data_IF_175372448096
#
_entry.id   IF_175372448096
#
_cell.length_a   1.000
_cell.length_b   1.000
_cell.length_c   1.000
_cell.angle_alpha   90.00
_cell.angle_beta   90.00
_cell.angle_gamma   90.00
#
_symmetry.space_group_name_H-M   'P 1'
#
loop_
_entity.id
_entity.type
_entity.pdbx_description
1 polymer ?
#
# COMPACT_ATOMS: atom_id res chain seq x y z
N UNK A 1 -52.01 -10.13 -27.98
CA UNK A 1 -52.27 -10.02 -26.72
C UNK A 1 -51.37 -9.49 -25.98
N UNK A 2 -51.77 -8.05 -25.94
CA UNK A 2 -50.20 -7.10 -25.48
C UNK A 2 -50.76 -7.14 -23.77
N UNK A 3 -49.62 -7.66 -23.20
CA UNK A 3 -49.45 -7.22 -21.88
C UNK A 3 -48.97 -6.12 -21.43
N UNK A 4 -49.70 -5.26 -20.92
CA UNK A 4 -49.10 -3.58 -20.27
C UNK A 4 -48.26 -4.09 -19.16
N UNK A 5 -46.96 -3.78 -19.02
CA UNK A 5 -46.24 -3.78 -17.89
C UNK A 5 -46.98 -1.65 -17.32
N UNK A 6 -47.28 -2.14 -16.19
CA UNK A 6 -47.75 -0.91 -15.52
C UNK A 6 -46.44 -0.52 -14.14
N UNK A 7 -46.29 0.63 -14.88
CA UNK A 7 -45.19 1.26 -14.07
C UNK A 7 -46.24 1.77 -13.00
N UNK A 8 -45.60 1.11 -11.59
CA UNK A 8 -46.23 1.40 -9.83
C UNK A 8 -44.87 2.89 -9.90
N UNK A 9 -45.49 4.00 -9.60
CA UNK A 9 -45.04 5.05 -9.30
C UNK A 9 -45.49 5.31 -8.03
N UNK A 10 -45.01 4.74 -6.92
CA UNK A 10 -45.72 5.30 -5.23
C UNK A 10 -44.98 7.00 -5.37
N UNK A 11 -46.07 7.49 -5.99
CA UNK A 11 -46.01 9.15 -4.95
C UNK A 11 -45.95 9.05 -3.49
N UNK A 12 -44.47 9.06 -3.11
CA UNK A 12 -44.10 9.88 -1.21
C UNK A 12 -44.76 11.05 -1.48
N UNK A 13 -45.50 11.34 -0.94
CA UNK A 13 -45.78 12.93 -0.12
C UNK A 13 -44.52 13.07 0.52
N UNK A 14 -44.40 14.80 0.89
CA UNK A 14 -43.47 14.93 1.12
C UNK A 14 -43.51 15.24 2.99
N UNK A 15 -42.80 14.53 3.16
CA UNK A 15 -42.62 14.47 5.27
C UNK A 15 -41.08 16.00 5.34
N UNK A 16 -41.55 17.26 5.01
CA UNK A 16 -40.32 17.65 5.72
C UNK A 16 -39.53 17.36 7.13
N UNK A 17 -38.97 16.49 6.93
CA UNK A 17 -37.92 16.43 8.22
C UNK A 17 -36.55 16.98 7.82
N UNK A 18 -36.19 17.50 8.75
CA UNK A 18 -35.02 18.49 8.76
C UNK A 18 -33.42 17.64 8.62
N UNK A 19 -32.60 18.40 8.15
CA UNK A 19 -31.56 17.57 7.66
C UNK A 19 -30.69 17.09 8.87
N UNK A 20 -30.95 15.97 9.85
CA UNK A 20 -29.58 15.09 10.30
C UNK A 20 -28.53 14.86 9.40
N UNK A 21 -27.61 15.66 9.28
CA UNK A 21 -26.68 15.48 9.16
C UNK A 21 -25.45 14.54 9.24
N UNK A 22 -26.14 13.60 9.55
CA UNK A 22 -25.68 11.92 9.14
C UNK A 22 -23.96 11.97 8.55
N UNK A 23 -22.73 11.89 8.60
CA UNK A 23 -21.68 12.04 8.08
C UNK A 23 -22.04 10.97 6.91
N UNK A 24 -22.50 11.18 5.73
CA UNK A 24 -23.12 10.12 4.63
C UNK A 24 -21.62 9.36 3.93
N UNK A 25 -21.83 8.21 4.86
CA UNK A 25 -21.71 6.76 4.81
C UNK A 25 -21.55 6.55 3.36
N UNK A 26 -20.44 6.77 2.06
CA UNK A 26 -20.25 6.43 0.71
C UNK A 26 -21.15 5.48 0.51
N UNK A 27 -22.29 5.60 0.05
CA UNK A 27 -23.20 3.76 -0.33
C UNK A 27 -22.30 3.57 -1.37
N UNK A 28 -21.36 2.11 -0.94
CA UNK A 28 -20.51 1.75 -2.34
C UNK A 28 -21.37 0.19 -2.36
N UNK A 29 -22.60 0.59 -2.81
CA UNK A 29 -23.35 -0.29 -2.60
C UNK A 29 -23.14 -1.08 -4.45
N UNK A 30 -23.63 -0.39 -4.90
CA UNK A 30 -23.35 -0.32 -6.76
C UNK A 30 -21.92 -0.88 -6.69
N UNK A 31 -21.12 -0.02 -6.24
CA UNK A 31 -19.45 -0.46 -6.80
C UNK A 31 -19.23 -1.87 -6.36
N UNK A 32 -19.60 -1.94 -5.27
CA UNK A 32 -19.50 -3.28 -4.61
C UNK A 32 -20.07 -4.76 -5.29
N UNK A 33 -21.63 -4.49 -5.77
CA UNK A 33 -21.86 -5.42 -6.37
C UNK A 33 -20.82 -5.64 -7.81
N UNK A 34 -20.69 -4.42 -8.70
CA UNK A 34 -19.87 -4.48 -9.99
C UNK A 34 -18.68 -5.20 -9.65
N UNK A 35 -17.58 -4.85 -8.47
CA UNK A 35 -16.59 -5.81 -8.09
C UNK A 35 -17.12 -7.13 -7.63
N UNK A 36 -17.64 -7.42 -6.97
CA UNK A 36 -18.31 -8.95 -7.00
C UNK A 36 -18.73 -9.75 -7.45
N UNK A 37 -19.86 -9.15 -8.62
CA UNK A 37 -20.16 -9.54 -10.45
C UNK A 37 -19.13 -9.42 -11.84
N UNK A 38 -17.76 -8.99 -11.38
CA UNK A 38 -16.94 -8.67 -12.39
C UNK A 38 -15.37 -9.10 -12.13
N UNK A 39 -14.98 -8.93 -10.49
CA UNK A 39 -13.93 -8.93 -10.00
C UNK A 39 -12.80 -8.01 -10.70
N UNK A 40 -13.91 -6.94 -10.74
CA UNK A 40 -13.03 -5.34 -11.89
C UNK A 40 -13.68 -4.04 -11.31
N UNK A 41 -13.21 -3.68 -10.73
CA UNK A 41 -13.60 -2.20 -10.47
C UNK A 41 -13.05 -1.05 -10.16
N UNK A 42 -12.05 -0.66 -11.44
CA UNK A 42 -11.26 0.36 -11.89
C UNK A 42 -12.11 1.83 -11.76
N UNK A 43 -11.41 3.13 -11.13
CA UNK A 43 -11.60 4.24 -11.19
C UNK A 43 -12.89 4.45 -9.62
N UNK A 44 -13.76 3.00 -9.07
CA UNK A 44 -14.33 2.97 -8.26
C UNK A 44 -14.04 3.58 -6.40
N UNK A 45 -15.31 4.24 -6.39
CA UNK A 45 -15.28 4.60 -4.78
C UNK A 45 -15.95 3.53 -3.80
N UNK A 46 -14.30 2.87 -3.52
CA UNK A 46 -14.59 2.02 -2.24
C UNK A 46 -14.09 2.74 -1.24
N UNK A 47 -14.22 3.91 -0.83
CA UNK A 47 -13.73 4.39 0.54
C UNK A 47 -14.68 3.73 1.78
N UNK A 48 -13.85 3.11 2.60
CA UNK A 48 -14.27 2.84 3.81
C UNK A 48 -15.31 1.50 3.58
N UNK A 49 -14.76 0.96 1.95
CA UNK A 49 -15.61 -0.08 1.86
C UNK A 49 -15.34 -1.13 3.23
N UNK A 50 -16.13 -2.13 3.39
CA UNK A 50 -15.86 -3.84 4.26
C UNK A 50 -15.35 -4.87 2.75
N UNK A 51 -14.25 -5.11 2.68
CA UNK A 51 -14.10 -6.27 1.49
C UNK A 51 -13.17 -7.25 1.98
N UNK A 52 -13.22 -7.59 3.43
CA UNK A 52 -13.13 -8.42 4.43
C UNK A 52 -13.75 -10.04 3.56
N UNK A 53 -12.71 -11.30 3.43
CA UNK A 53 -13.12 -12.45 2.95
C UNK A 53 -13.97 -12.38 1.27
N UNK A 54 -14.18 -11.10 0.65
CA UNK A 54 -14.31 -11.32 -0.74
C UNK A 54 -13.13 -12.50 -1.36
N UNK A 55 -13.31 -12.51 -2.63
CA UNK A 55 -12.48 -13.56 -3.69
C UNK A 55 -11.67 -12.55 -4.54
N UNK A 56 -10.44 -12.04 -4.02
CA UNK A 56 -10.03 -10.99 -5.00
C UNK A 56 -9.08 -10.85 -5.87
N UNK A 57 -8.66 -12.27 -5.72
CA UNK A 57 -7.42 -12.95 -6.41
C UNK A 57 -7.74 -11.79 -7.75
N UNK A 58 -6.55 -11.32 -8.36
CA UNK A 58 -6.00 -11.01 -9.65
C UNK A 58 -7.46 -9.53 -9.68
N UNK A 59 -8.06 -9.60 -8.54
CA UNK A 59 -8.92 -7.86 -8.98
C UNK A 59 -8.57 -6.75 -9.64
N UNK A 60 -9.27 -5.94 -11.03
CA UNK A 60 -8.63 -4.79 -11.30
C UNK A 60 -9.13 -3.89 -9.97
N UNK A 61 -8.28 -3.01 -9.36
CA UNK A 61 -8.62 -1.74 -8.60
C UNK A 61 -7.97 -0.39 -8.97
N UNK A 62 -7.29 -0.77 -10.51
CA UNK A 62 -6.61 0.39 -11.28
C UNK A 62 -7.43 2.22 -11.15
N UNK A 63 -6.13 3.17 -10.43
CA UNK A 63 -7.47 4.31 -10.07
C UNK A 63 -8.48 4.33 -8.83
N UNK A 64 -8.05 3.32 -8.36
CA UNK A 64 -9.86 2.97 -7.65
C UNK A 64 -9.71 4.18 -6.14
N UNK A 65 -10.73 4.33 -5.28
CA UNK A 65 -10.33 5.16 -3.95
C UNK A 65 -10.76 4.09 -3.07
N UNK A 66 -10.28 3.87 -2.08
CA UNK A 66 -10.04 2.61 -1.45
C UNK A 66 -9.59 3.09 -0.34
N UNK A 67 -9.82 4.36 0.26
CA UNK A 67 -9.10 5.16 1.57
C UNK A 67 -10.03 4.67 2.60
N UNK A 68 -9.20 4.44 3.86
CA UNK A 68 -10.04 3.17 4.87
C UNK A 68 -10.35 2.43 4.83
N UNK A 69 -10.70 2.09 3.71
CA UNK A 69 -11.36 0.29 3.04
C UNK A 69 -10.98 -0.56 4.23
N UNK A 70 -10.98 -1.68 4.29
CA UNK A 70 -11.05 -3.23 4.96
C UNK A 70 -10.65 -4.04 3.98
N UNK A 71 -9.28 -4.63 4.55
CA UNK A 71 -8.90 -5.45 3.63
C UNK A 71 -7.90 -6.81 3.60
N UNK A 72 -7.67 -6.57 5.52
CA UNK A 72 -7.52 -7.16 6.61
C UNK A 72 -7.68 -8.78 6.25
N UNK A 73 -6.34 -9.54 5.88
CA UNK A 73 -6.19 -11.03 6.03
C UNK A 73 -6.87 -11.18 4.31
N UNK A 74 -7.06 -10.40 3.61
CA UNK A 74 -7.79 -10.76 2.01
C UNK A 74 -6.68 -11.02 1.00
N UNK A 75 -6.97 -11.74 0.11
CA UNK A 75 -6.20 -12.61 -0.68
C UNK A 75 -6.28 -12.01 -2.22
N UNK A 76 -5.36 -10.91 -2.01
CA UNK A 76 -5.14 -9.69 -3.21
C UNK A 76 -3.87 -10.25 -4.36
N UNK A 77 -3.36 -11.57 -4.37
CA UNK A 77 -2.59 -12.41 -5.32
C UNK A 77 -3.17 -12.22 -6.56
N UNK A 78 -1.65 -11.40 -7.13
CA UNK A 78 -1.51 -10.79 -8.79
C UNK A 78 -2.88 -9.41 -8.59
N UNK A 79 -3.61 -8.42 -7.74
CA UNK A 79 -4.32 -7.92 -8.13
C UNK A 79 -3.26 -6.50 -8.34
N UNK A 80 -4.74 -5.87 -9.54
CA UNK A 80 -3.77 -4.41 -9.61
C UNK A 80 -4.28 -3.13 -9.44
N UNK A 81 -3.88 -2.63 -8.59
CA UNK A 81 -3.54 -1.48 -7.46
C UNK A 81 -2.92 -0.08 -8.73
N UNK A 82 -2.68 0.07 -9.76
CA UNK A 82 -1.94 0.85 -10.44
C UNK A 82 -2.67 2.41 -10.31
N UNK A 83 -1.92 2.84 -9.61
CA UNK A 83 -2.83 4.59 -9.47
C UNK A 83 -3.52 4.71 -8.59
N UNK A 84 -4.03 3.39 -7.97
CA UNK A 84 -5.23 3.55 -6.71
C UNK A 84 -4.83 4.55 -5.77
N UNK A 85 -5.55 4.96 -5.16
CA UNK A 85 -5.81 5.12 -3.87
C UNK A 85 -6.08 5.07 -2.51
N UNK A 86 -5.37 4.31 -1.48
CA UNK A 86 -5.21 3.27 -0.28
C UNK A 86 -4.99 3.99 0.70
N UNK A 87 -5.18 5.56 0.83
CA UNK A 87 -4.43 5.86 2.21
C UNK A 87 -5.37 5.37 3.64
N UNK A 88 -4.80 5.15 4.47
CA UNK A 88 -5.28 4.71 5.51
C UNK A 88 -5.68 3.20 5.54
N UNK A 89 -5.78 2.75 4.52
CA UNK A 89 -6.63 1.47 4.15
C UNK A 89 -6.10 0.49 5.57
N UNK A 90 -7.17 -0.65 5.75
CA UNK A 90 -6.63 -1.69 6.57
C UNK A 90 -6.16 -2.86 5.84
N UNK A 91 -4.84 -3.41 5.36
CA UNK A 91 -4.27 -4.18 4.83
C UNK A 91 -3.34 -5.87 5.61
N UNK A 92 -3.66 -5.06 7.05
CA UNK A 92 -3.00 -6.36 7.97
C UNK A 92 -3.11 -7.96 7.46
N UNK A 93 -1.90 -8.56 7.31
CA UNK A 93 -2.31 -9.80 6.81
C UNK A 93 -2.50 -9.88 5.66
N UNK A 94 -2.92 -8.98 4.86
CA UNK A 94 -3.50 -9.12 3.29
C UNK A 94 -2.47 -9.70 2.43
N UNK A 95 -2.58 -10.84 1.27
CA UNK A 95 -1.59 -11.30 0.89
C UNK A 95 -1.96 -10.93 -1.00
N UNK A 96 -0.52 -9.89 -0.97
CA UNK A 96 -0.40 -8.85 -1.92
C UNK A 96 0.45 -9.62 -2.76
N UNK A 97 1.38 -10.30 -2.69
CA UNK A 97 2.14 -11.50 -3.63
C UNK A 97 1.70 -11.33 -5.08
N UNK A 98 2.78 -10.84 -5.72
CA UNK A 98 2.59 -10.90 -7.25
C UNK A 98 1.75 -10.10 -7.84
N UNK A 99 0.99 -8.60 -7.01
CA UNK A 99 0.35 -7.47 -7.47
C UNK A 99 0.97 -6.47 -7.66
N UNK A 100 0.63 -5.33 -8.36
CA UNK A 100 0.77 -4.16 -8.81
C UNK A 100 0.40 -2.65 -8.18
N UNK A 101 1.29 -2.27 -7.66
CA UNK A 101 0.72 -0.88 -6.73
C UNK A 101 1.43 -0.01 -6.89
N UNK A 102 2.14 -0.22 -8.39
CA UNK A 102 2.53 1.27 -9.15
C UNK A 102 1.97 2.53 -9.47
N UNK A 103 2.69 3.55 -9.20
CA UNK A 103 2.06 4.95 -8.95
C UNK A 103 0.65 4.89 -7.63
N UNK A 104 0.42 3.77 -6.77
CA UNK A 104 -0.62 3.86 -5.42
C UNK A 104 -0.05 4.93 -4.77
N UNK A 105 -0.85 5.36 -3.53
CA UNK A 105 -0.77 5.82 -2.84
C UNK A 105 -1.27 4.98 -1.31
N UNK A 106 -0.46 4.66 -0.63
CA UNK A 106 -0.96 3.98 0.47
C UNK A 106 -0.24 4.81 1.71
N UNK A 107 -0.17 6.19 1.87
CA UNK A 107 -0.05 7.10 3.00
C UNK A 107 -0.72 6.27 4.08
N UNK A 108 0.05 6.07 5.40
CA UNK A 108 -0.80 6.08 6.39
C UNK A 108 -1.33 4.58 6.78
N UNK A 109 -1.66 3.66 5.63
CA UNK A 109 -1.89 2.51 5.33
C UNK A 109 -1.29 1.29 6.11
N UNK A 110 -1.81 0.33 6.85
CA UNK A 110 -1.59 -0.39 7.76
C UNK A 110 -1.56 -1.44 7.30
N UNK A 111 -0.28 -2.22 7.04
CA UNK A 111 0.09 -3.33 6.13
C UNK A 111 0.94 -4.39 6.81
N UNK A 112 1.05 -4.23 8.24
CA UNK A 112 1.70 -5.01 9.08
C UNK A 112 1.43 -6.01 8.80
N UNK A 113 2.49 -7.27 8.73
CA UNK A 113 2.48 -8.85 8.18
C UNK A 113 1.82 -8.95 7.02
N UNK A 114 1.85 -8.28 6.53
CA UNK A 114 1.42 -8.64 4.83
C UNK A 114 2.53 -9.37 3.82
N UNK A 115 1.82 -9.84 2.98
CA UNK A 115 2.63 -10.79 1.96
C UNK A 115 2.67 -9.81 0.60
N UNK A 116 3.58 -8.96 0.75
CA UNK A 116 3.74 -8.29 -1.07
C UNK A 116 5.49 -8.67 -1.99
N UNK A 117 5.55 -10.44 -1.35
CA UNK A 117 6.80 -11.06 -2.31
C UNK A 117 6.33 -10.97 -3.82
N UNK A 118 7.01 -10.37 -4.68
CA UNK A 118 7.36 -9.93 -5.75
C UNK A 118 6.40 -9.03 -6.28
N UNK A 119 6.17 -7.89 -5.41
CA UNK A 119 5.14 -6.88 -5.92
C UNK A 119 6.29 -5.90 -7.01
N UNK A 120 4.71 -5.30 -7.71
CA UNK A 120 5.77 -4.16 -8.66
C UNK A 120 5.03 -3.28 -8.10
N UNK A 121 5.90 -2.20 -7.39
CA UNK A 121 5.79 -1.13 -6.43
C UNK A 121 6.30 0.40 -7.25
N UNK A 122 6.74 0.60 -8.15
CA UNK A 122 7.64 1.67 -8.75
C UNK A 122 6.76 3.11 -8.45
N UNK A 123 7.22 3.99 -7.77
CA UNK A 123 6.94 4.91 -7.74
C UNK A 123 5.73 5.15 -6.45
N UNK A 124 5.40 3.92 -5.23
CA UNK A 124 4.30 3.91 -4.70
C UNK A 124 4.69 4.77 -3.53
N UNK A 125 3.70 5.42 -2.80
CA UNK A 125 3.86 6.22 -1.81
C UNK A 125 3.85 4.76 -0.59
N UNK A 126 4.50 4.73 0.04
CA UNK A 126 4.19 4.14 1.33
C UNK A 126 4.55 5.29 2.63
N UNK A 127 4.76 6.68 2.58
CA UNK A 127 4.69 7.14 3.54
C UNK A 127 4.03 7.24 4.39
N UNK A 128 4.48 7.29 5.91
CA UNK A 128 3.91 7.04 7.27
C UNK A 128 3.19 5.24 7.40
N UNK A 129 3.27 4.63 6.42
CA UNK A 129 2.84 3.28 6.23
C UNK A 129 3.41 2.63 7.42
N UNK A 130 2.36 1.43 8.22
CA UNK A 130 3.01 0.56 9.63
C UNK A 130 3.24 -1.36 8.52
N UNK A 131 4.11 -1.12 7.98
CA UNK A 131 5.20 -2.54 7.33
C UNK A 131 5.92 -3.08 8.29
N UNK A 132 5.64 -3.02 9.21
CA UNK A 132 6.24 -4.10 10.22
C UNK A 132 5.74 -5.65 10.08
N UNK A 133 7.03 -5.96 10.04
CA UNK A 133 6.87 -7.51 9.69
C UNK A 133 6.43 -7.71 8.34
N UNK A 134 5.98 -7.01 7.24
CA UNK A 134 5.66 -7.44 5.82
C UNK A 134 6.63 -8.07 5.44
N UNK A 135 6.11 -8.78 4.30
CA UNK A 135 7.35 -9.31 3.56
C UNK A 135 7.48 -9.03 2.22
N UNK A 136 8.37 -8.09 1.81
CA UNK A 136 9.26 -7.34 0.94
C UNK A 136 10.21 -8.31 -0.01
N UNK A 137 10.39 -9.21 0.05
CA UNK A 137 11.28 -10.38 -0.67
C UNK A 137 11.40 -10.30 -2.11
N UNK A 138 11.97 -9.70 -3.03
CA UNK A 138 11.73 -9.63 -4.21
C UNK A 138 10.76 -8.48 -4.66
N UNK A 139 10.49 -7.38 -3.99
CA UNK A 139 9.84 -6.39 -4.57
C UNK A 139 10.41 -5.45 -4.98
N UNK A 140 9.99 -4.87 -6.14
CA UNK A 140 10.07 -3.67 -7.09
C UNK A 140 9.67 -2.85 -6.38
N UNK A 141 10.59 -1.96 -5.67
CA UNK A 141 10.45 -0.72 -4.91
C UNK A 141 11.11 0.63 -5.42
N UNK A 142 11.03 0.61 -6.49
CA UNK A 142 12.22 1.61 -7.70
C UNK A 142 11.04 3.02 -7.47
N UNK A 143 12.25 4.11 -6.75
CA UNK A 143 11.32 5.58 -6.26
C UNK A 143 10.19 5.43 -5.67
N UNK A 144 9.63 3.99 -4.56
CA UNK A 144 9.20 4.05 -3.73
C UNK A 144 9.62 5.07 -2.54
N UNK A 145 8.53 6.04 -1.81
CA UNK A 145 8.72 6.48 -1.10
C UNK A 145 8.00 5.85 0.72
N UNK A 146 8.67 5.69 1.01
CA UNK A 146 8.81 5.24 2.71
C UNK A 146 9.18 6.27 3.73
N UNK A 147 9.21 7.58 3.74
CA UNK A 147 8.99 8.65 4.36
C UNK A 147 8.47 8.38 5.76
N UNK A 148 8.93 8.49 6.85
CA UNK A 148 8.58 7.96 8.42
C UNK A 148 7.82 6.76 8.38
N UNK A 149 7.79 5.87 7.41
CA UNK A 149 7.42 4.57 7.49
C UNK A 149 7.95 3.44 8.43
N UNK A 150 7.22 2.57 9.32
CA UNK A 150 7.90 1.81 10.42
C UNK A 150 7.83 0.30 9.22
N UNK A 151 8.94 0.11 9.00
CA UNK A 151 9.66 -1.18 8.45
C UNK A 151 10.33 -1.97 8.74
N UNK A 152 9.91 -1.50 10.59
CA UNK A 152 11.25 -2.87 11.65
C UNK A 152 10.50 -4.25 11.43
N UNK A 153 11.74 -5.11 11.56
CA UNK A 153 11.31 -6.67 11.31
C UNK A 153 10.89 -7.17 9.40
N UNK A 154 10.74 -6.43 8.61
CA UNK A 154 10.31 -6.04 7.55
C UNK A 154 11.18 -6.92 6.68
N UNK A 155 10.86 -8.19 5.87
CA UNK A 155 11.96 -8.66 5.00
C UNK A 155 11.94 -8.37 3.53
N UNK A 156 13.14 -7.43 3.21
CA UNK A 156 12.98 -7.00 2.18
C UNK A 156 14.60 -7.38 1.23
N UNK A 157 14.61 -9.09 1.23
CA UNK A 157 15.96 -9.33 0.43
C UNK A 157 15.51 -9.26 -0.91
N UNK A 158 16.69 -9.00 -1.27
CA UNK A 158 17.01 -9.02 -2.85
C UNK A 158 15.39 -7.82 -3.35
N UNK A 159 15.07 -6.94 -2.67
CA UNK A 159 14.16 -6.19 -3.18
C UNK A 159 15.29 -4.64 -3.83
N UNK A 160 14.59 -4.58 -5.09
CA UNK A 160 14.88 -3.05 -5.83
C UNK A 160 14.53 -2.11 -5.03
N UNK A 161 15.45 -1.34 -4.25
CA UNK A 161 15.00 0.47 -3.86
C UNK A 161 15.50 0.97 -4.49
N UNK A 162 15.97 1.48 -5.85
CA UNK A 162 17.02 2.17 -6.29
C UNK A 162 16.15 3.35 -6.32
N UNK A 163 16.69 4.47 -5.84
CA UNK A 163 16.36 5.96 -5.60
C UNK A 163 14.78 6.09 -4.60
N UNK A 164 14.96 4.73 -3.89
CA UNK A 164 13.63 4.74 -3.44
C UNK A 164 14.16 6.71 -1.99
N UNK A 165 13.10 6.60 -1.62
CA UNK A 165 13.31 7.42 -0.63
C UNK A 165 12.70 6.95 1.04
N UNK A 166 13.88 7.06 2.33
CA UNK A 166 13.74 6.10 3.47
C UNK A 166 13.40 7.57 4.39
N UNK A 167 13.86 8.70 4.21
CA UNK A 167 13.85 9.70 4.92
C UNK A 167 12.66 9.25 6.40
N UNK A 168 13.71 9.60 7.59
CA UNK A 168 13.26 8.83 8.88
C UNK A 168 12.64 7.77 9.21
N UNK A 169 12.73 6.72 8.05
CA UNK A 169 11.63 5.82 8.06
C UNK A 169 12.74 4.92 9.34
N UNK A 170 11.89 3.72 9.89
CA UNK A 170 12.26 2.62 11.04
C UNK A 170 12.74 1.45 10.06
N UNK A 171 13.90 1.53 9.94
CA UNK A 171 14.53 -0.09 9.62
C UNK A 171 15.14 -0.94 10.64
N UNK A 172 14.70 -0.81 11.56
CA UNK A 172 15.45 -1.67 12.89
C UNK A 172 14.98 -3.16 12.69
N UNK A 173 15.90 -4.19 12.69
CA UNK A 173 16.03 -5.37 12.44
C UNK A 173 15.07 -5.98 10.93
N UNK A 174 15.77 -5.17 10.14
CA UNK A 174 14.99 -5.58 8.96
C UNK A 174 16.02 -6.03 8.31
N UNK A 175 15.29 -7.08 7.02
CA UNK A 175 16.20 -8.04 6.37
C UNK A 175 16.65 -7.23 4.49
N UNK A 176 17.75 -6.57 4.66
CA UNK A 176 18.32 -6.25 3.19
C UNK A 176 19.17 -7.09 2.46
N UNK A 177 19.29 -8.30 2.83
CA UNK A 177 20.31 -9.05 1.92
C UNK A 177 20.20 -9.04 0.71
N UNK A 178 21.20 -8.53 0.00
CA UNK A 178 21.40 -8.45 -1.64
C UNK A 178 20.02 -7.74 -2.18
N UNK A 179 19.70 -6.87 -1.47
CA UNK A 179 19.16 -5.64 -1.46
C UNK A 179 19.89 -4.64 -2.74
N UNK A 180 18.71 -4.13 -3.18
CA UNK A 180 19.48 -3.23 -4.24
C UNK A 180 19.22 -1.34 -3.50
N UNK A 181 20.33 -0.75 -2.57
CA UNK A 181 20.20 0.70 -2.22
C UNK A 181 20.66 1.59 -3.59
N UNK A 182 20.77 1.69 -4.82
CA UNK A 182 21.69 2.44 -5.32
C UNK A 182 20.83 3.49 -5.20
N UNK A 183 21.65 4.77 -5.08
CA UNK A 183 20.83 6.26 -5.38
C UNK A 183 20.24 6.31 -4.14
N UNK A 184 19.87 6.11 -3.15
CA UNK A 184 19.22 6.01 -1.88
C UNK A 184 19.85 6.86 -1.00
N UNK A 185 19.16 7.67 -0.56
CA UNK A 185 19.47 8.97 0.80
C UNK A 185 19.76 8.32 1.89
N UNK A 186 20.47 7.11 2.77
CA UNK A 186 20.16 6.94 3.93
C UNK A 186 21.27 7.91 5.43
N UNK A 187 20.85 9.43 4.78
CA UNK A 187 21.59 9.90 5.70
C UNK A 187 20.63 10.04 7.06
N UNK A 188 21.20 10.30 8.38
CA UNK A 188 20.85 9.78 9.70
C UNK A 188 19.48 8.55 9.80
N UNK A 189 20.01 7.76 8.72
CA UNK A 189 19.61 6.55 9.13
C UNK A 189 20.01 5.50 9.62
N UNK A 190 19.12 4.90 11.31
CA UNK A 190 19.91 3.91 11.53
C UNK A 190 19.26 2.52 11.36
N UNK A 191 20.57 1.90 10.41
CA UNK A 191 20.81 0.10 10.08
C UNK A 191 21.46 -0.70 11.24
N UNK A 192 21.68 -0.48 11.89
CA UNK A 192 22.57 -0.86 13.19
C UNK A 192 22.28 -2.42 13.16
N UNK A 193 20.85 -2.66 13.78
CA UNK A 193 20.43 -4.15 13.83
C UNK A 193 20.39 -4.51 12.60
N UNK A 194 19.96 -4.09 11.37
CA UNK A 194 19.47 -4.69 10.16
C UNK A 194 20.33 -5.61 9.46
N UNK A 195 19.64 -6.25 8.51
CA UNK A 195 20.96 -7.06 7.93
C UNK A 195 20.92 -6.85 6.38
N UNK A 196 22.49 -6.42 6.33
CA UNK A 196 22.87 -5.68 4.67
C UNK A 196 23.90 -6.69 3.83
N UNK A 197 24.18 -8.03 4.46
CA UNK A 197 25.11 -9.03 3.60
C UNK A 197 24.47 -8.62 2.52
N UNK A 198 25.73 -8.36 1.17
CA UNK A 198 25.65 -7.99 -0.48
C UNK A 198 24.69 -7.38 -0.37
N UNK A 199 24.25 -6.42 0.20
CA UNK A 199 23.23 -5.09 -0.36
C UNK A 199 24.36 -4.22 -0.97
N UNK A 200 23.82 -3.79 -1.97
CA UNK A 200 24.53 -2.81 -2.91
C UNK A 200 24.02 -0.94 -2.50
N UNK A 201 25.23 -0.48 -1.91
CA UNK A 201 25.29 0.58 -1.08
C UNK A 201 26.11 1.85 -2.62
N UNK A 202 25.53 1.49 -4.16
CA UNK A 202 26.61 2.02 -4.44
C UNK A 202 26.01 3.72 -4.83
N UNK A 203 26.32 5.21 -4.92
CA UNK A 203 25.95 6.23 -5.23
C UNK A 203 25.00 6.42 -3.77
N UNK A 204 24.67 5.12 -2.96
CA UNK A 204 23.73 5.63 -1.67
C UNK A 204 24.90 6.87 -0.31
N UNK A 205 23.98 7.62 -0.13
CA UNK A 205 24.07 8.81 0.52
C UNK A 205 24.38 8.03 2.08
N UNK A 206 25.72 8.09 2.55
CA UNK A 206 26.03 7.27 3.89
C UNK A 206 26.02 8.25 5.03
N UNK A 207 25.88 9.70 5.34
CA UNK A 207 26.48 10.98 5.87
C UNK A 207 25.25 11.02 7.90
N UNK A 208 26.46 10.29 8.89
CA UNK A 208 25.68 9.71 10.11
C UNK A 208 24.92 8.45 9.67
N UNK A 209 25.09 7.59 8.43
CA UNK A 209 24.61 6.73 8.62
C UNK A 209 25.23 5.22 10.16
N UNK A 210 24.14 5.01 10.99
CA UNK A 210 24.49 3.98 11.80
C UNK A 210 24.46 2.50 10.88
N UNK A 211 25.24 1.86 11.21
CA UNK A 211 25.17 0.40 10.05
C UNK A 211 25.58 -0.66 11.10
N UNK A 212 25.70 -1.62 10.12
CA UNK A 212 25.95 -3.00 11.54
C UNK A 212 27.79 -3.38 11.72
N UNK A 213 28.65 -2.27 10.81
CA UNK A 213 29.75 -2.33 11.03
C UNK A 213 30.05 -1.05 11.96
N UNK A 214 29.20 0.02 12.31
CA UNK A 214 29.75 0.94 12.80
C UNK A 214 29.20 2.41 12.26
N UNK A 215 29.39 3.23 12.65
CA UNK A 215 28.49 4.68 11.77
C UNK A 215 29.41 4.96 10.37
N UNK A 216 28.76 5.28 9.78
CA UNK A 216 29.77 5.64 8.18
C UNK A 216 29.42 6.91 7.56
N UNK A 217 30.15 8.12 7.37
CA UNK A 217 29.85 9.41 7.64
C UNK A 217 30.70 9.98 6.46
N UNK A 218 31.10 8.34 5.18
CA UNK A 218 31.61 9.03 4.19
C UNK A 218 31.30 10.59 3.41
N UNK A 219 30.11 10.22 3.73
CA UNK A 219 29.14 11.42 2.63
C UNK A 219 29.03 12.90 3.12
N UNK A 220 29.16 13.22 4.34
CA UNK A 220 28.93 14.30 5.21
C UNK A 220 29.88 15.16 4.08
N UNK A 221 29.22 15.97 3.76
CA UNK A 221 29.94 17.48 3.24
C UNK A 221 29.88 18.80 4.53
N UNK A 222 31.14 19.27 5.23
CA UNK A 222 31.23 20.39 5.89
C UNK A 222 29.91 21.39 5.52
#
# INVERSE_FOLDING_TARGET
>A
MKIKILLLRVLFLALVILPFTSPVVADNSEELAILMATNSCPNCNLRGADLRGLPLIGADFSGAVLEGASLEGVNLWRANFTNASLKGALLTGANLRDSILSGADLNGALIRGANLKFVTALKTNFSNADLRQANLLHAGLQQADFGRADLSGAYMGYADLKGAILTNANLSNTTLESANLEDVNLTDIDLSSSHLRNASLNEASLCRTSTPWGQDDRDCRE
#
